data_IF_958981164707
#
_entry.id   IF_958981164707
#
_cell.length_a   1.000
_cell.length_b   1.000
_cell.length_c   1.000
_cell.angle_alpha   90.00
_cell.angle_beta   90.00
_cell.angle_gamma   90.00
#
_symmetry.space_group_name_H-M   'P 1'
#
loop_
_entity.id
_entity.type
_entity.pdbx_description
1 polymer ?
#
# COMPACT_ATOMS: atom_id res chain seq x y z
N UNK A 1 -9.08 -9.53 21.39
CA UNK A 1 -8.60 -9.17 19.74
C UNK A 1 -8.01 -7.66 20.22
N UNK A 2 -6.61 -8.17 19.47
CA UNK A 2 -6.14 -6.63 20.04
C UNK A 2 -6.89 -5.71 19.10
N UNK A 3 -6.05 -4.35 19.56
CA UNK A 3 -6.75 -3.37 18.51
C UNK A 3 -6.44 -3.45 17.05
N UNK A 4 -5.30 -3.88 16.78
CA UNK A 4 -4.50 -4.24 15.50
C UNK A 4 -5.19 -5.43 14.99
N UNK A 5 -6.22 -6.01 15.21
CA UNK A 5 -6.92 -7.48 14.51
C UNK A 5 -7.63 -6.70 13.75
N UNK A 6 -7.71 -7.43 12.19
CA UNK A 6 -8.20 -6.90 10.99
C UNK A 6 -9.32 -6.94 10.92
N UNK A 7 -10.68 -6.13 11.23
CA UNK A 7 -12.14 -6.23 10.97
C UNK A 7 -12.39 -6.86 9.85
N UNK A 8 -14.09 -7.73 9.76
CA UNK A 8 -14.40 -7.95 8.47
C UNK A 8 -14.02 -7.97 7.20
N UNK A 9 -14.60 -6.42 7.09
CA UNK A 9 -14.27 -5.54 5.85
C UNK A 9 -13.07 -5.74 5.45
N UNK A 10 -12.05 -5.55 6.07
CA UNK A 10 -10.32 -5.64 5.99
C UNK A 10 -10.03 -7.48 5.16
N UNK A 11 -10.33 -7.92 5.58
CA UNK A 11 -10.43 -9.52 5.28
C UNK A 11 -10.79 -9.66 4.11
N UNK A 12 -12.07 -9.38 3.78
CA UNK A 12 -12.80 -9.46 2.99
C UNK A 12 -12.12 -9.02 1.26
N UNK A 13 -11.28 -8.27 1.37
CA UNK A 13 -10.23 -7.27 0.36
C UNK A 13 -8.65 -8.07 0.39
N UNK A 14 -8.29 -8.57 1.45
CA UNK A 14 -7.11 -8.76 1.98
C UNK A 14 -6.47 -9.39 0.29
N UNK A 15 -6.77 -10.12 -0.57
CA UNK A 15 -6.15 -10.81 -1.84
C UNK A 15 -6.13 -9.80 -2.68
N UNK A 16 -7.46 -9.20 -2.81
CA UNK A 16 -6.91 -7.42 -4.26
C UNK A 16 -5.70 -6.61 -3.48
N UNK A 17 -6.16 -6.53 -2.05
CA UNK A 17 -4.92 -5.08 -1.84
C UNK A 17 -3.64 -6.06 -2.52
N UNK A 18 -3.31 -7.03 -1.66
CA UNK A 18 -2.06 -7.70 -2.02
C UNK A 18 -1.70 -8.02 -3.03
N UNK A 19 -2.19 -8.70 -4.01
CA UNK A 19 -1.87 -8.44 -5.49
C UNK A 19 -1.48 -7.40 -6.00
N UNK A 20 -2.69 -6.50 -5.90
CA UNK A 20 -1.81 -4.97 -6.54
C UNK A 20 -1.02 -4.50 -5.88
N UNK A 21 -0.63 -4.47 -4.41
CA UNK A 21 0.51 -3.85 -3.41
C UNK A 21 1.95 -4.76 -4.17
N UNK A 22 1.99 -6.08 -4.69
CA UNK A 22 3.05 -6.60 -5.14
C UNK A 22 3.42 -6.48 -6.48
N UNK A 23 2.54 -5.94 -7.02
CA UNK A 23 2.74 -5.82 -8.09
C UNK A 23 3.23 -4.42 -8.58
N UNK A 24 2.54 -3.31 -8.13
CA UNK A 24 3.09 -1.73 -7.65
C UNK A 24 4.21 -1.35 -7.02
N UNK A 25 4.70 -2.79 -6.20
CA UNK A 25 6.09 -2.78 -5.59
C UNK A 25 7.16 -3.11 -6.61
N UNK A 26 6.86 -3.77 -7.99
CA UNK A 26 7.63 -3.75 -9.00
C UNK A 26 8.60 -4.77 -9.35
N UNK A 27 9.39 -5.15 -9.77
CA UNK A 27 10.31 -6.15 -10.09
C UNK A 27 11.10 -7.04 -8.74
N UNK A 28 11.50 -5.78 -7.80
CA UNK A 28 12.07 -5.94 -6.61
C UNK A 28 11.28 -6.49 -5.66
N UNK A 29 10.15 -6.35 -5.33
CA UNK A 29 8.70 -7.07 -4.43
C UNK A 29 8.13 -8.43 -5.05
N UNK A 30 8.36 -8.24 -6.57
CA UNK A 30 7.65 -9.66 -7.06
C UNK A 30 8.75 -10.92 -6.66
N UNK A 31 9.93 -10.24 -7.26
CA UNK A 31 10.76 -11.47 -6.74
C UNK A 31 11.21 -11.94 -4.90
N UNK A 32 10.91 -10.92 -4.36
CA UNK A 32 10.96 -11.34 -2.41
C UNK A 32 9.62 -12.03 -2.00
N UNK A 33 8.39 -12.04 -3.24
CA UNK A 33 7.03 -12.72 -2.96
C UNK A 33 7.53 -14.30 -3.95
N UNK A 34 8.71 -14.67 -4.57
CA UNK A 34 9.16 -15.73 -4.71
C UNK A 34 8.05 -16.62 -5.26
N UNK A 35 7.69 -17.88 -4.48
CA UNK A 35 6.86 -18.88 -5.43
C UNK A 35 5.30 -18.70 -5.10
N UNK A 36 5.04 -17.30 -4.61
CA UNK A 36 3.32 -16.84 -4.56
C UNK A 36 3.10 -16.42 -6.03
N UNK A 37 4.11 -15.79 -6.79
CA UNK A 37 3.69 -15.82 -8.01
C UNK A 37 4.57 -16.79 -9.34
N UNK A 38 5.43 -17.15 -8.98
CA UNK A 38 6.70 -17.85 -9.62
C UNK A 38 7.01 -19.42 -9.39
N UNK A 39 6.06 -20.26 -9.14
CA UNK A 39 6.14 -21.19 -8.51
C UNK A 39 7.40 -22.17 -9.16
N UNK A 40 7.90 -22.96 -8.45
CA UNK A 40 8.98 -23.83 -8.89
C UNK A 40 8.22 -24.95 -9.94
N UNK A 41 9.02 -25.03 -11.08
CA UNK A 41 8.92 -26.27 -12.29
C UNK A 41 9.12 -27.81 -11.76
N UNK A 42 8.65 -28.82 -12.28
CA UNK A 42 8.34 -30.15 -11.29
C UNK A 42 9.70 -30.82 -11.51
N UNK A 43 10.67 -29.92 -12.39
CA UNK A 43 11.94 -30.83 -11.80
C UNK A 43 13.35 -30.00 -11.59
N UNK A 44 12.74 -28.22 -11.24
CA UNK A 44 14.06 -27.71 -11.53
C UNK A 44 14.22 -27.55 -10.11
N UNK A 45 16.06 -27.60 -9.61
CA UNK A 45 16.62 -27.44 -8.50
C UNK A 45 16.42 -26.26 -8.27
N UNK A 46 17.40 -26.24 -6.66
CA UNK A 46 17.07 -24.41 -5.95
C UNK A 46 17.89 -23.81 -6.57
N UNK A 47 18.49 -24.41 -6.97
CA UNK A 47 20.06 -22.98 -7.84
C UNK A 47 19.42 -22.49 -8.90
N UNK A 48 18.81 -23.60 -9.96
CA UNK A 48 18.49 -23.17 -10.96
C UNK A 48 16.71 -22.01 -11.19
N UNK A 49 15.95 -22.30 -9.95
CA UNK A 49 14.93 -21.82 -9.49
C UNK A 49 15.04 -20.30 -8.94
N UNK A 50 16.50 -19.91 -7.88
CA UNK A 50 17.24 -18.85 -7.67
C UNK A 50 17.48 -18.09 -8.92
N UNK A 51 18.27 -19.23 -9.90
CA UNK A 51 18.81 -18.47 -10.99
C UNK A 51 17.65 -17.62 -11.84
N UNK A 52 16.58 -18.36 -12.13
CA UNK A 52 15.54 -18.29 -12.66
C UNK A 52 15.25 -16.80 -12.16
N UNK A 53 14.50 -17.13 -10.67
CA UNK A 53 13.85 -15.89 -9.82
C UNK A 53 14.89 -14.40 -9.90
N UNK A 54 15.91 -14.44 -10.06
CA UNK A 54 16.53 -13.14 -10.10
C UNK A 54 16.85 -13.00 -11.83
N UNK A 55 16.44 -13.35 -12.64
CA UNK A 55 16.38 -13.21 -13.72
C UNK A 55 15.13 -12.82 -14.15
N UNK A 56 14.07 -13.21 -13.79
CA UNK A 56 12.83 -12.49 -14.21
C UNK A 56 12.75 -10.86 -13.46
N UNK A 57 11.76 -10.50 -14.57
CA UNK A 57 11.51 -8.97 -15.34
C UNK A 57 10.36 -8.58 -14.99
N UNK A 58 9.65 -7.94 -14.15
CA UNK A 58 7.95 -7.72 -14.29
C UNK A 58 7.83 -6.09 -15.31
N UNK A 59 7.49 -6.84 -16.48
CA UNK A 59 6.34 -5.54 -17.47
C UNK A 59 5.75 -5.30 -16.53
N UNK A 60 5.51 -3.50 -16.16
CA UNK A 60 4.60 -3.05 -15.07
C UNK A 60 3.26 -2.76 -15.86
N UNK A 61 2.31 -3.41 -16.34
CA UNK A 61 1.30 -3.45 -17.36
C UNK A 61 0.14 -2.90 -16.33
N UNK A 62 0.22 -3.44 -15.04
CA UNK A 62 -0.77 -2.41 -14.30
C UNK A 62 -0.90 -1.53 -13.98
N UNK A 63 0.69 -0.89 -13.53
CA UNK A 63 1.62 0.40 -13.24
C UNK A 63 1.01 1.48 -14.45
N UNK A 64 1.54 0.90 -15.77
CA UNK A 64 0.86 1.89 -16.67
C UNK A 64 -0.09 2.18 -17.15
N UNK A 65 -1.24 1.29 -16.88
CA UNK A 65 -2.25 1.32 -17.11
C UNK A 65 -2.75 2.40 -16.48
N UNK A 66 -2.50 2.08 -15.34
CA UNK A 66 -3.21 3.57 -13.67
C UNK A 66 -2.73 5.17 -14.30
N UNK A 67 -1.14 5.24 -14.44
CA UNK A 67 -0.30 6.10 -15.39
C UNK A 67 -1.04 6.81 -16.25
N UNK A 68 -1.52 5.93 -17.20
CA UNK A 68 -2.45 6.70 -18.27
C UNK A 68 -3.58 6.93 -18.16
N UNK A 69 -4.77 6.27 -17.50
CA UNK A 69 -5.54 6.97 -16.89
C UNK A 69 -5.60 7.90 -16.23
N UNK A 70 -4.46 8.29 -15.30
CA UNK A 70 -3.95 9.66 -14.72
C UNK A 70 -4.10 10.40 -15.80
N UNK A 71 -3.25 10.54 -16.68
CA UNK A 71 -2.69 11.23 -17.61
C UNK A 71 -3.78 12.14 -18.42
N UNK A 72 -5.03 11.13 -18.84
CA UNK A 72 -6.01 11.48 -19.34
C UNK A 72 -6.72 12.28 -18.62
N UNK A 73 -7.20 11.89 -17.17
CA UNK A 73 -7.91 12.57 -16.56
C UNK A 73 -7.68 13.81 -15.75
N UNK A 74 -6.14 13.77 -15.66
CA UNK A 74 -5.53 15.13 -15.10
C UNK A 74 -4.62 16.23 -16.58
N UNK A 75 -4.99 15.88 -17.39
CA UNK A 75 -4.52 16.28 -18.45
C UNK A 75 -4.94 18.10 -18.57
N UNK A 76 -5.97 17.83 -18.12
CA UNK A 76 -6.31 19.68 -17.87
C UNK A 76 -6.09 19.88 -16.07
N UNK A 77 -5.79 20.82 -15.52
CA UNK A 77 -5.84 20.90 -14.10
C UNK A 77 -7.25 21.35 -13.74
N UNK A 78 -8.14 20.36 -12.84
CA UNK A 78 -9.31 20.50 -12.45
C UNK A 78 -9.53 21.74 -11.74
N UNK A 79 -10.74 22.65 -11.84
CA UNK A 79 -11.23 23.91 -12.10
C UNK A 79 -11.87 23.66 -10.33
N UNK A 80 -11.83 24.31 -9.96
CA UNK A 80 -12.16 25.07 -8.24
C UNK A 80 -12.92 26.44 -8.12
N UNK A 81 -14.11 25.97 -7.69
CA UNK A 81 -14.80 27.39 -8.02
C UNK A 81 -15.30 27.73 -6.62
N UNK A 82 -15.80 28.96 -5.92
CA UNK A 82 -16.16 29.60 -4.66
C UNK A 82 -15.47 28.51 -3.95
N UNK A 83 -13.92 28.88 -3.62
CA UNK A 83 -13.06 28.74 -2.12
C UNK A 83 -12.63 29.70 -2.03
N UNK A 84 -12.77 29.37 -0.48
CA UNK A 84 -12.58 30.34 0.39
C UNK A 84 -10.93 30.49 0.56
N UNK A 85 -10.98 32.15 0.10
CA UNK A 85 -8.96 32.27 -0.10
C UNK A 85 -8.47 32.04 1.31
N UNK A 86 -8.59 31.62 2.61
CA UNK A 86 -7.46 31.09 3.18
C UNK A 86 -7.29 29.73 2.51
N UNK A 87 -8.16 29.28 2.37
CA UNK A 87 -8.26 27.87 1.92
C UNK A 87 -7.22 27.81 0.68
N UNK A 88 -7.24 28.82 -0.49
CA UNK A 88 -6.49 28.75 -1.53
C UNK A 88 -4.99 29.13 -1.07
N UNK A 89 -4.75 29.60 -0.11
CA UNK A 89 -3.76 30.49 0.27
C UNK A 89 -2.71 29.46 1.14
N UNK A 90 -3.54 29.09 2.78
CA UNK A 90 -3.23 28.33 3.34
C UNK A 90 -2.84 26.82 3.40
N UNK A 91 -3.85 26.28 2.82
CA UNK A 91 -4.40 24.78 3.21
C UNK A 91 -3.87 24.39 1.30
N UNK A 92 -4.41 24.92 0.18
CA UNK A 92 -3.88 23.94 -1.46
C UNK A 92 -2.51 23.98 -1.58
N UNK A 93 -1.33 25.02 -0.93
CA UNK A 93 0.26 24.87 -1.16
C UNK A 93 0.46 23.66 -0.42
N UNK A 94 0.35 23.43 1.06
CA UNK A 94 0.63 21.86 1.45
C UNK A 94 -0.65 21.40 2.34
N UNK A 95 -1.21 20.52 1.61
CA UNK A 95 -2.56 19.92 1.95
C UNK A 95 -2.68 18.56 3.19
N UNK A 96 -0.84 18.29 2.87
CA UNK A 96 -1.08 17.20 3.86
C UNK A 96 0.29 17.45 5.03
N UNK A 97 1.07 18.55 5.14
CA UNK A 97 2.07 19.28 5.79
C UNK A 97 3.50 18.22 5.85
N UNK A 98 3.71 18.18 4.94
CA UNK A 98 4.56 17.30 3.88
C UNK A 98 5.33 18.29 2.37
N UNK A 99 4.79 19.49 2.31
CA UNK A 99 4.56 19.98 1.24
C UNK A 99 4.22 20.00 -0.07
N UNK A 100 3.28 19.11 -0.35
CA UNK A 100 2.44 18.39 -1.33
C UNK A 100 1.26 19.64 -1.45
N UNK A 101 1.09 20.06 -2.65
CA UNK A 101 -0.12 20.94 -3.62
C UNK A 101 -1.40 20.23 -3.41
N UNK A 102 -1.95 20.65 -3.84
CA UNK A 102 -3.49 19.54 -3.97
C UNK A 102 -3.55 18.90 -5.47
N UNK A 103 -3.06 19.98 -6.17
CA UNK A 103 -2.57 19.71 -7.73
C UNK A 103 -1.34 18.54 -7.45
N UNK A 104 -1.05 18.09 -6.94
CA UNK A 104 0.13 16.82 -6.66
C UNK A 104 -0.53 15.39 -5.66
N UNK A 105 -1.61 16.42 -5.03
CA UNK A 105 -2.33 15.11 -3.83
C UNK A 105 -3.62 14.95 -4.71
N UNK A 106 -4.60 15.38 -5.57
CA UNK A 106 -5.03 14.39 -6.48
C UNK A 106 -5.09 13.37 -7.07
N UNK A 107 -4.39 13.59 -7.79
CA UNK A 107 -2.91 12.90 -8.61
C UNK A 107 -2.95 11.31 -8.14
N UNK A 108 -2.19 11.64 -7.20
CA UNK A 108 -1.91 10.47 -6.24
C UNK A 108 -2.66 9.96 -5.76
N UNK A 109 -3.94 10.75 -5.58
CA UNK A 109 -5.57 10.47 -4.61
C UNK A 109 -6.52 9.36 -5.49
N UNK A 110 -6.05 9.82 -6.80
CA UNK A 110 -6.94 8.77 -8.13
C UNK A 110 -6.08 7.64 -8.04
N UNK A 111 -4.56 7.81 -8.85
CA UNK A 111 -3.82 6.49 -8.29
C UNK A 111 -4.26 5.41 -7.53
N UNK A 112 -4.74 5.51 -6.00
CA UNK A 112 -4.92 5.00 -5.41
C UNK A 112 -6.05 3.91 -4.93
N UNK A 113 -7.10 5.09 -5.62
CA UNK A 113 -8.75 4.96 -5.57
C UNK A 113 -8.55 3.75 -6.91
N UNK A 114 -8.34 4.20 -7.78
CA UNK A 114 -8.11 3.44 -9.39
C UNK A 114 -7.42 2.09 -9.30
N UNK A 115 -6.24 2.10 -8.26
CA UNK A 115 -5.38 0.73 -7.83
C UNK A 115 -6.33 -0.60 -6.88
N UNK A 116 -6.65 0.25 -5.90
CA UNK A 116 -7.43 -0.64 -4.91
C UNK A 116 -9.03 -0.36 -4.39
N UNK A 117 -9.17 0.24 -5.55
CA UNK A 117 -10.27 0.55 -5.73
C UNK A 117 -11.29 1.29 -4.88
N UNK A 118 -10.87 1.70 -3.52
CA UNK A 118 -11.18 3.09 -3.00
C UNK A 118 -9.63 3.77 -2.05
N UNK A 119 -9.91 4.77 -1.88
CA UNK A 119 -8.77 5.37 -0.94
C UNK A 119 -9.85 6.55 0.12
N UNK A 120 -8.89 6.39 1.21
CA UNK A 120 -9.55 7.46 2.43
C UNK A 120 -8.94 8.48 2.41
N UNK A 121 -9.69 9.60 2.57
CA UNK A 121 -9.24 10.84 2.81
C UNK A 121 -9.23 11.20 4.39
N UNK A 122 -8.47 11.54 5.23
CA UNK A 122 -8.61 11.70 6.70
C UNK A 122 -8.83 13.29 7.26
N UNK A 123 -9.26 14.25 7.39
CA UNK A 123 -8.81 15.64 7.57
C UNK A 123 -9.25 15.70 8.98
N UNK A 124 -7.28 15.66 9.30
CA UNK A 124 -6.52 15.52 11.08
C UNK A 124 -6.16 17.56 11.29
N UNK A 125 -6.49 17.30 12.31
CA UNK A 125 -5.60 19.22 12.89
C UNK A 125 -4.48 18.49 13.94
N UNK A 126 -3.59 19.80 14.17
CA UNK A 126 -2.42 19.95 14.72
C UNK A 126 -2.92 19.75 16.20
N UNK A 127 -2.03 18.71 17.10
CA UNK A 127 -2.31 18.59 18.52
C UNK A 127 -2.23 20.42 19.02
N UNK A 128 -2.62 20.64 20.02
CA UNK A 128 -2.21 21.82 20.99
C UNK A 128 -2.25 21.43 22.10
N UNK A 129 -1.93 22.43 23.55
CA UNK A 129 -2.28 21.73 24.85
C UNK A 129 -2.98 22.88 25.21
N UNK A 130 -3.34 24.24 24.58
CA UNK A 130 -4.37 24.73 24.88
C UNK A 130 -4.88 25.51 23.41
N UNK A 131 -5.83 26.23 23.76
CA UNK A 131 -6.66 26.92 22.40
C UNK A 131 -5.89 28.19 22.27
N UNK A 132 -4.92 27.87 20.91
CA UNK A 132 -3.89 28.71 20.01
C UNK A 132 -5.01 30.60 19.98
N UNK A 133 -4.14 31.16 20.07
CA UNK A 133 -5.11 33.12 19.66
C UNK A 133 -5.12 32.26 17.91
N UNK A 134 -5.62 33.40 17.74
CA UNK A 134 -5.60 33.53 15.62
C UNK A 134 -4.23 33.95 15.17
N UNK A 135 -3.41 34.43 16.17
CA UNK A 135 -2.09 34.92 15.64
C UNK A 135 -1.15 34.17 15.90
N UNK A 136 -0.98 33.06 16.70
CA UNK A 136 -0.20 31.67 16.80
C UNK A 136 -0.84 30.45 16.18
N UNK A 137 -1.99 30.36 15.52
CA UNK A 137 -2.52 29.48 15.02
C UNK A 137 -2.09 29.85 13.17
N UNK A 138 -1.89 30.94 12.82
CA UNK A 138 -1.55 31.59 11.26
C UNK A 138 -0.04 31.72 11.42
N UNK A 139 0.80 32.00 12.49
CA UNK A 139 2.18 31.72 13.12
C UNK A 139 2.56 30.19 12.51
N UNK A 140 2.10 29.15 13.61
CA UNK A 140 2.45 28.32 13.28
C UNK A 140 1.90 26.69 12.07
N UNK A 141 0.92 27.78 11.63
CA UNK A 141 0.24 27.23 10.31
C UNK A 141 -0.46 26.08 10.88
N UNK A 142 -1.43 26.60 12.06
CA UNK A 142 -2.18 25.23 12.41
C UNK A 142 -3.77 24.97 12.10
N UNK A 143 -3.43 24.77 10.46
CA UNK A 143 -5.10 24.57 9.96
C UNK A 143 -5.03 22.94 9.72
N UNK A 144 -6.18 22.32 9.53
CA UNK A 144 -6.23 21.06 9.17
C UNK A 144 -5.69 20.74 8.30
N UNK A 145 -5.41 19.19 7.51
CA UNK A 145 -4.42 18.72 6.90
C UNK A 145 -4.82 17.41 6.45
N UNK A 146 -5.05 17.27 5.28
CA UNK A 146 -5.38 15.66 4.60
C UNK A 146 -4.55 14.67 4.79
N UNK A 147 -4.77 13.91 5.23
CA UNK A 147 -3.87 12.62 5.22
C UNK A 147 -4.20 11.12 4.29
N UNK A 148 -3.78 10.87 3.58
CA UNK A 148 -4.00 10.02 2.44
C UNK A 148 -4.00 8.49 3.48
N UNK A 149 -5.62 7.76 3.18
CA UNK A 149 -5.09 6.87 3.99
C UNK A 149 -5.59 5.25 2.92
N UNK A 150 -4.55 4.72 3.08
CA UNK A 150 -4.85 3.43 1.60
C UNK A 150 -5.78 2.82 2.65
N UNK A 151 -6.20 1.59 1.03
CA UNK A 151 -7.13 0.42 1.86
C UNK A 151 -6.71 -0.52 2.71
N UNK A 152 -5.53 -0.51 2.61
CA UNK A 152 -4.64 -1.78 3.34
C UNK A 152 -4.76 -0.98 5.14
N UNK A 153 -4.54 0.25 5.47
CA UNK A 153 -4.59 1.09 6.29
C UNK A 153 -6.02 0.80 7.46
N UNK A 154 -7.09 0.48 6.89
CA UNK A 154 -8.45 0.70 7.36
C UNK A 154 -8.46 -0.43 7.95
N UNK A 155 -8.32 -1.16 9.15
CA UNK A 155 -8.54 -1.69 9.96
C UNK A 155 -10.05 -2.43 10.33
N UNK A 156 -10.84 -1.63 10.46
CA UNK A 156 -12.21 -1.88 10.70
C UNK A 156 -13.14 -0.51 10.43
N UNK A 157 -14.06 -0.21 9.70
CA UNK A 157 -15.15 0.71 9.85
C UNK A 157 -16.87 0.08 9.63
N UNK A 158 -17.38 1.24 10.45
CA UNK A 158 -19.26 0.93 10.75
C UNK A 158 -19.67 2.20 10.48
N UNK A 159 -20.46 2.05 10.05
CA UNK A 159 -21.73 2.96 9.26
C UNK A 159 -23.28 2.29 10.08
N UNK A 160 -23.71 3.06 10.95
CA UNK A 160 -24.82 3.25 10.80
C UNK A 160 -25.74 4.66 9.85
N UNK A 161 -27.00 4.48 9.64
CA UNK A 161 -28.14 4.78 9.08
C UNK A 161 -26.50 6.03 7.92
N UNK A 162 -26.23 5.68 7.18
CA UNK A 162 -25.06 6.37 5.96
C UNK A 162 -24.21 7.04 7.16
N UNK A 163 -23.92 7.37 7.99
CA UNK A 163 -23.08 8.36 8.97
C UNK A 163 -22.32 6.83 9.43
N UNK A 164 -20.74 7.36 9.54
CA UNK A 164 -19.47 7.01 10.01
C UNK A 164 -19.59 6.67 11.73
N UNK A 165 -19.52 5.53 12.17
CA UNK A 165 -19.96 5.78 13.93
C UNK A 165 -18.45 4.95 14.48
N UNK A 166 -17.67 4.22 13.96
CA UNK A 166 -16.41 3.89 14.07
C UNK A 166 -15.30 3.90 13.09
N UNK A 167 -14.32 4.22 13.75
CA UNK A 167 -13.09 3.66 12.04
C UNK A 167 -12.17 3.53 12.63
N UNK A 168 -11.28 2.55 12.34
CA UNK A 168 -9.45 1.91 12.92
C UNK A 168 -9.08 2.26 11.87
N UNK A 169 -7.87 2.87 12.10
CA UNK A 169 -6.98 3.08 10.74
C UNK A 169 -5.56 2.67 11.54
N UNK A 170 -4.45 1.80 11.07
CA UNK A 170 -3.29 1.74 11.75
C UNK A 170 -2.35 2.29 10.31
N UNK A 171 -1.88 2.81 11.40
CA UNK A 171 -0.29 3.78 10.49
C UNK A 171 0.95 3.19 11.00
N UNK A 172 2.04 3.44 10.18
CA UNK A 172 3.41 3.21 10.56
C UNK A 172 4.15 4.15 9.59
N UNK A 173 4.84 4.78 11.16
CA UNK A 173 5.95 5.81 11.32
C UNK A 173 7.32 5.57 11.21
N UNK A 174 8.09 5.96 10.22
CA UNK A 174 9.58 6.26 10.72
C UNK A 174 10.33 7.33 11.22
N UNK A 175 10.87 6.06 12.31
CA UNK A 175 11.04 7.40 13.66
C UNK A 175 12.59 6.97 14.07
N UNK A 176 13.13 8.16 14.81
CA UNK A 176 14.93 7.89 15.07
C UNK A 176 14.97 7.06 15.95
N UNK A 177 15.03 6.14 16.08
CA UNK A 177 15.75 5.58 17.16
C UNK A 177 16.28 6.42 18.50
N UNK A 178 15.64 5.81 20.17
CA UNK A 178 16.18 6.18 20.98
C UNK A 178 17.47 5.86 21.77
N UNK A 179 18.10 4.87 21.22
CA UNK A 179 19.36 4.33 21.55
C UNK A 179 20.21 4.93 20.89
N UNK A 180 19.92 5.07 19.48
CA UNK A 180 21.12 5.30 18.10
C UNK A 180 20.31 6.38 17.24
N UNK A 181 20.95 7.54 17.48
CA UNK A 181 20.80 9.01 16.51
C UNK A 181 21.01 8.32 14.60
N UNK A 182 21.12 7.62 14.77
CA UNK A 182 21.61 7.05 13.00
C UNK A 182 20.57 6.12 12.59
N UNK A 183 20.03 5.30 13.64
CA UNK A 183 19.01 4.36 13.21
C UNK A 183 17.81 4.72 13.33
N UNK A 184 16.90 4.40 12.06
CA UNK A 184 15.22 4.46 12.17
C UNK A 184 14.96 3.43 12.36
N UNK A 185 13.74 3.13 13.36
CA UNK A 185 12.84 1.85 13.75
C UNK A 185 11.28 2.36 13.27
N UNK A 186 10.68 1.62 12.64
CA UNK A 186 9.30 1.57 12.42
C UNK A 186 8.62 1.58 13.64
N UNK A 187 7.56 2.64 14.01
CA UNK A 187 6.54 3.01 14.73
C UNK A 187 5.17 2.59 13.87
N UNK A 188 4.07 1.55 14.62
CA UNK A 188 3.24 1.01 14.22
C UNK A 188 2.59 1.52 15.47
N UNK A 189 1.04 2.28 14.87
CA UNK A 189 -0.16 2.94 15.71
C UNK A 189 -0.69 2.80 15.23
N UNK A 190 -2.47 2.86 16.29
CA UNK A 190 -3.48 2.47 15.81
C UNK A 190 -4.24 3.32 16.31
N UNK A 191 -4.98 4.44 15.49
CA UNK A 191 -5.59 5.16 15.02
C UNK A 191 -7.77 4.97 15.48
N UNK A 192 -8.36 5.13 16.29
CA UNK A 192 -9.29 4.44 16.67
C UNK A 192 -10.12 5.51 17.14
N UNK A 193 -11.64 6.00 16.25
CA UNK A 193 -12.40 6.98 15.97
C UNK A 193 -13.47 6.31 16.73
N UNK A 194 -14.23 6.98 17.14
CA UNK A 194 -16.02 6.35 17.65
C UNK A 194 -16.24 7.93 17.41
N UNK A 195 -17.63 7.79 17.13
CA UNK A 195 -18.83 9.03 17.43
C UNK A 195 -19.32 8.56 18.82
N UNK A 196 -19.49 9.88 19.49
CA UNK A 196 -20.14 9.65 21.14
C UNK A 196 -20.74 10.93 21.27
N UNK A 197 -21.83 11.01 22.04
CA UNK A 197 -22.85 11.86 22.94
C UNK A 197 -21.75 12.19 23.81
N UNK A 198 -21.28 13.52 24.00
CA UNK A 198 -20.56 14.26 25.28
C UNK A 198 -21.50 15.24 25.29
N UNK A 199 -22.10 15.52 26.70
CA UNK A 199 -23.20 16.00 27.12
C UNK A 199 -24.48 16.31 25.81
N UNK A 200 -25.02 15.56 25.32
CA UNK A 200 -26.01 16.01 24.69
C UNK A 200 -25.41 16.71 23.03
N UNK A 201 -24.16 16.40 23.26
CA UNK A 201 -23.81 17.00 22.02
C UNK A 201 -23.02 15.84 21.21
N UNK A 202 -23.22 15.83 19.88
CA UNK A 202 -22.12 14.69 19.14
C UNK A 202 -21.05 15.03 18.93
N UNK A 203 -19.94 14.58 19.44
CA UNK A 203 -18.44 14.70 18.87
C UNK A 203 -17.59 13.20 18.51
N UNK A 204 -16.38 13.17 18.43
CA UNK A 204 -16.10 12.32 17.97
C UNK A 204 -14.50 11.64 18.94
N UNK A 205 -14.84 10.77 19.87
CA UNK A 205 -13.31 10.29 20.58
C UNK A 205 -12.24 10.10 19.70
N UNK A 206 -10.92 10.26 19.67
CA UNK A 206 -9.86 9.92 18.81
C UNK A 206 -9.23 8.95 20.02
N UNK A 207 -8.75 7.52 20.25
CA UNK A 207 -7.98 7.00 20.62
C UNK A 207 -6.69 6.49 20.24
N UNK A 208 -5.40 6.71 20.52
CA UNK A 208 -4.22 6.49 19.84
C UNK A 208 -3.77 5.54 20.47
N UNK A 209 -3.45 4.20 19.89
CA UNK A 209 -2.28 2.92 20.42
C UNK A 209 -1.43 3.04 19.89
N UNK A 210 -0.20 2.39 20.35
CA UNK A 210 1.30 2.64 20.02
C UNK A 210 1.99 1.43 20.35
N UNK A 211 2.24 0.49 19.69
CA UNK A 211 2.52 -1.07 19.43
C UNK A 211 4.09 -1.00 20.60
N UNK A 212 3.89 -1.63 21.53
CA UNK A 212 5.01 -1.88 22.48
C UNK A 212 5.86 -2.62 22.19
N UNK A 213 7.46 -2.23 22.26
CA UNK A 213 8.59 -2.98 21.96
C UNK A 213 8.52 -4.24 22.79
N UNK A 214 8.62 -5.25 22.07
CA UNK A 214 8.08 -6.44 21.76
C UNK A 214 8.63 -7.20 23.38
N UNK A 215 7.50 -7.90 24.16
CA UNK A 215 8.32 -9.28 24.98
C UNK A 215 8.48 -10.56 23.55
N UNK A 216 9.15 -11.22 24.65
CA UNK A 216 9.52 -12.53 24.24
C UNK A 216 8.71 -13.98 23.39
N UNK A 217 7.52 -13.03 23.32
CA UNK A 217 6.27 -14.58 22.46
C UNK A 217 5.38 -13.95 21.35
N UNK A 218 5.92 -13.13 20.91
CA UNK A 218 5.96 -13.20 19.05
C UNK A 218 4.85 -12.64 19.00
N UNK A 219 3.81 -12.14 20.21
CA UNK A 219 2.29 -10.99 20.13
C UNK A 219 2.32 -9.37 20.38
N UNK A 220 2.18 -8.77 19.18
CA UNK A 220 2.89 -7.60 19.31
C UNK A 220 1.45 -7.12 20.35
N UNK A 221 2.05 -6.47 21.21
CA UNK A 221 0.87 -5.58 22.28
C UNK A 221 0.80 -4.05 22.04
N UNK A 222 -0.38 -3.30 22.29
CA UNK A 222 -0.16 -2.21 22.04
C UNK A 222 -1.28 -1.30 23.35
N UNK A 223 -0.28 -0.30 23.61
CA UNK A 223 -0.39 0.37 24.46
C UNK A 223 -1.18 1.88 24.51
N UNK A 224 -2.71 2.11 25.05
CA UNK A 224 -3.46 3.66 24.93
C UNK A 224 -2.76 4.54 25.04
N UNK A 225 -1.78 5.80 24.71
CA UNK A 225 -1.07 6.29 24.79
C UNK A 225 -1.65 7.79 24.93
N UNK A 226 -2.62 8.26 24.00
CA UNK A 226 -4.14 9.38 24.47
C UNK A 226 -4.82 9.10 24.14
N UNK A 227 -6.27 9.92 24.69
CA UNK A 227 -7.40 9.98 24.65
C UNK A 227 -7.91 11.32 24.23
N UNK A 228 -8.57 11.79 22.76
CA UNK A 228 -8.60 13.61 22.54
C UNK A 228 -10.34 13.05 22.34
N UNK A 229 -11.12 14.60 22.53
CA UNK A 229 -12.29 14.43 22.34
C UNK A 229 -12.27 15.71 20.87
N UNK A 230 -12.13 15.39 19.64
CA UNK A 230 -12.93 16.55 19.26
C UNK A 230 -14.30 17.18 18.51
N UNK A 231 -14.68 18.18 18.92
CA UNK A 231 -15.72 18.94 19.09
C UNK A 231 -15.84 19.32 17.64
N UNK A 232 -16.36 18.03 16.99
CA UNK A 232 -16.79 17.72 15.41
C UNK A 232 -18.04 17.09 15.49
N UNK A 233 -18.83 16.91 14.84
CA UNK A 233 -20.13 15.91 14.84
C UNK A 233 -20.46 14.55 14.27
N UNK A 234 -19.32 14.49 13.29
CA UNK A 234 -19.01 14.08 12.13
C UNK A 234 -17.27 12.79 12.47
N UNK A 235 -16.82 12.03 12.22
CA UNK A 235 -15.85 11.29 11.92
C UNK A 235 -15.62 12.16 10.48
N UNK A 236 -14.35 12.73 10.61
CA UNK A 236 -14.18 13.59 9.57
C UNK A 236 -13.05 12.54 8.43
N UNK A 237 -13.64 11.72 7.75
CA UNK A 237 -13.14 10.56 6.86
C UNK A 237 -14.14 10.31 5.69
N UNK A 238 -13.60 10.76 4.43
CA UNK A 238 -13.88 10.57 3.42
C UNK A 238 -13.58 9.19 2.72
N UNK A 239 -13.92 8.56 2.01
CA UNK A 239 -13.58 7.78 0.82
C UNK A 239 -13.73 7.91 -0.49
N UNK A 240 -12.65 7.77 -1.42
CA UNK A 240 -13.26 8.16 -3.10
C UNK A 240 -13.43 6.49 -3.81
N UNK A 241 -14.13 6.26 -4.22
CA UNK A 241 -14.01 5.52 -4.43
C UNK A 241 -13.90 4.75 -6.44
N UNK A 242 -13.68 4.12 -7.10
CA UNK A 242 -14.13 3.96 -8.62
C UNK A 242 -14.21 2.37 -8.96
N UNK A 243 -14.61 1.60 -8.13
CA UNK A 243 -14.74 0.23 -8.03
C UNK A 243 -15.67 0.13 -6.66
N UNK A 244 -16.97 1.06 -6.65
CA UNK A 244 -18.16 0.99 -5.42
C UNK A 244 -18.93 -0.60 -5.27
N UNK A 245 -19.06 -1.30 -4.17
CA UNK A 245 -19.81 -2.54 -4.32
C UNK A 245 -20.83 -1.86 -3.04
N UNK A 246 -20.12 -1.84 -1.86
CA UNK A 246 -21.03 -1.15 -0.84
C UNK A 246 -20.21 0.01 0.49
N UNK A 247 -20.53 0.63 1.39
CA UNK A 247 -19.75 0.93 2.11
C UNK A 247 -18.69 0.74 2.83
N UNK A 248 -17.55 0.91 2.22
CA UNK A 248 -15.86 0.86 2.68
C UNK A 248 -15.60 -0.74 2.09
N UNK A 249 -16.40 -1.08 0.93
CA UNK A 249 -16.31 -2.18 0.27
C UNK A 249 -16.07 -2.04 -1.06
N UNK A 250 -15.00 -2.28 -1.96
CA UNK A 250 -14.57 -1.70 -3.27
C UNK A 250 -14.04 -3.10 -3.78
N UNK A 251 -14.53 -3.03 -5.49
CA UNK A 251 -13.64 -3.86 -6.39
C UNK A 251 -12.49 -3.02 -6.85
N UNK A 252 -11.36 -3.43 -6.88
CA UNK A 252 -10.42 -2.61 -8.12
C UNK A 252 -10.54 -2.64 -9.75
N UNK A 253 -10.76 -1.87 -10.17
CA UNK A 253 -11.64 -1.58 -11.67
C UNK A 253 -10.66 -2.36 -12.54
N UNK A 254 -9.58 -2.60 -11.97
CA UNK A 254 -8.18 -3.37 -12.83
C UNK A 254 -8.04 -5.03 -12.14
N UNK A 255 -8.73 -5.31 -11.69
CA UNK A 255 -8.56 -6.49 -10.99
C UNK A 255 -7.57 -7.37 -11.66
N UNK A 256 -8.64 -7.79 -12.92
CA UNK A 256 -8.17 -8.96 -13.52
C UNK A 256 -7.26 -8.46 -14.91
N UNK A 257 -6.44 -6.96 -14.99
CA UNK A 257 -4.95 -7.26 -15.45
C UNK A 257 -4.00 -7.52 -14.01
N UNK A 258 -4.13 -7.07 -12.88
CA UNK A 258 -3.45 -7.49 -12.17
C UNK A 258 -3.30 -9.38 -12.40
N UNK A 259 -4.52 -9.94 -12.03
CA UNK A 259 -4.00 -11.07 -12.17
C UNK A 259 -3.21 -11.69 -13.70
N UNK A 260 -3.85 -10.78 -14.47
CA UNK A 260 -3.32 -11.10 -16.09
C UNK A 260 -1.34 -10.66 -16.42
N UNK A 261 -1.51 -9.55 -15.70
CA UNK A 261 0.11 -9.55 -15.07
C UNK A 261 0.80 -10.50 -14.16
N UNK A 262 0.63 -10.86 -13.17
CA UNK A 262 0.90 -11.49 -12.41
C UNK A 262 1.48 -12.83 -13.42
N UNK A 263 0.03 -13.32 -13.67
CA UNK A 263 0.48 -14.04 -14.85
C UNK A 263 1.56 -14.41 -16.25
N UNK A 264 1.50 -12.89 -16.83
CA UNK A 264 2.27 -13.15 -17.58
C UNK A 264 4.12 -12.68 -16.78
N UNK A 265 4.17 -12.30 -15.60
CA UNK A 265 5.29 -12.52 -14.98
C UNK A 265 6.01 -14.41 -15.00
N UNK A 266 4.83 -14.91 -14.65
CA UNK A 266 5.46 -16.36 -14.85
C UNK A 266 5.74 -16.91 -16.28
N UNK A 267 5.10 -16.58 -16.86
CA UNK A 267 5.09 -16.94 -18.48
C UNK A 267 5.99 -16.21 -19.25
N UNK A 268 6.51 -15.34 -18.61
CA UNK A 268 7.88 -14.65 -19.05
C UNK A 268 8.74 -15.44 -18.45
N UNK A 269 8.98 -15.37 -17.31
CA UNK A 269 9.95 -15.99 -16.60
C UNK A 269 10.12 -17.85 -17.11
N UNK A 270 8.96 -17.93 -17.40
CA UNK A 270 9.41 -19.37 -18.02
C UNK A 270 10.17 -19.28 -19.89
N UNK A 271 9.38 -18.49 -20.52
CA UNK A 271 9.69 -18.21 -22.09
C UNK A 271 11.48 -18.11 -21.62
N UNK A 272 11.58 -17.43 -21.46
CA UNK A 272 13.07 -16.74 -20.62
C UNK A 272 13.85 -18.10 -20.59
N UNK A 273 13.79 -18.97 -19.48
CA UNK A 273 14.75 -20.41 -19.68
C UNK A 273 14.32 -21.14 -21.04
N UNK A 274 13.46 -21.28 -21.50
CA UNK A 274 12.98 -21.82 -22.49
C UNK A 274 14.24 -21.71 -23.62
N UNK A 275 13.79 -19.94 -23.89
CA UNK A 275 15.16 -19.57 -24.76
C UNK A 275 16.50 -19.67 -24.49
N UNK A 276 16.82 -20.16 -23.61
CA UNK A 276 18.29 -19.90 -22.63
C UNK A 276 18.84 -21.30 -23.21
N UNK A 277 17.36 -22.10 -22.99
CA UNK A 277 18.08 -23.74 -22.98
C UNK A 277 17.79 -24.28 -24.73
N UNK A 278 17.58 -23.82 -25.42
CA UNK A 278 16.88 -23.81 -26.91
C UNK A 278 18.46 -22.96 -27.29
N UNK A 279 19.08 -22.47 -26.65
CA UNK A 279 20.45 -21.68 -27.12
C UNK A 279 21.67 -22.76 -26.80
N UNK A 280 21.60 -23.18 -26.40
CA UNK A 280 22.81 -24.32 -26.26
C UNK A 280 22.69 -25.25 -26.78
N UNK A 281 23.92 -25.47 -27.69
CA UNK A 281 23.66 -26.26 -28.81
C UNK A 281 23.98 -27.66 -27.52
N UNK A 282 23.49 -28.69 -27.91
CA UNK A 282 23.33 -30.30 -27.78
C UNK A 282 24.09 -31.05 -28.44
N UNK A 283 25.71 -31.12 -28.37
CA UNK A 283 26.16 -32.58 -28.90
C UNK A 283 25.79 -33.60 -28.69
N UNK A 284 25.48 -34.50 -29.91
CA UNK A 284 24.93 -35.93 -30.11
C UNK A 284 26.26 -36.83 -30.08
N UNK A 285 27.09 -37.56 -29.69
CA UNK A 285 27.89 -38.30 -30.00
C UNK A 285 27.71 -39.77 -30.14
N UNK A 286 27.26 -40.02 -31.20
CA UNK A 286 26.76 -41.86 -31.39
C UNK A 286 28.18 -42.41 -31.75
N UNK A 287 28.51 -43.47 -30.99
CA UNK A 287 29.09 -44.68 -30.94
C UNK A 287 30.30 -44.09 -30.34
N UNK A 288 30.29 -43.42 -29.24
CA UNK A 288 31.06 -43.28 -28.28
C UNK A 288 31.54 -43.83 -26.87
N UNK A 289 33.03 -44.35 -26.23
CA UNK A 289 32.84 -45.14 -25.36
C UNK A 289 32.23 -44.54 -24.31
N UNK A 290 32.28 -45.31 -23.10
CA UNK A 290 31.63 -44.58 -21.73
C UNK A 290 32.64 -43.92 -20.88
N UNK A 291 33.99 -44.11 -21.27
CA UNK A 291 34.45 -43.30 -21.19
C UNK A 291 35.56 -42.08 -21.26
N UNK A 292 35.02 -41.47 -22.42
CA UNK A 292 34.93 -40.05 -23.34
C UNK A 292 34.26 -39.40 -22.41
N UNK A 293 35.09 -38.36 -21.62
CA UNK A 293 35.20 -37.10 -21.04
C UNK A 293 34.90 -36.27 -22.03
N UNK A 294 34.11 -35.57 -22.69
CA UNK A 294 33.71 -33.94 -23.23
C UNK A 294 33.06 -33.09 -22.05
N UNK A 295 34.08 -32.16 -21.74
CA UNK A 295 33.89 -31.06 -21.53
C UNK A 295 33.47 -30.69 -22.72
N UNK A 296 32.66 -29.32 -23.00
CA UNK A 296 31.83 -28.90 -24.35
C UNK A 296 31.32 -27.43 -22.93
N UNK A 297 31.88 -26.22 -23.68
CA UNK A 297 31.32 -25.14 -22.59
C UNK A 297 29.53 -25.09 -22.24
N UNK A 298 29.97 -24.67 -20.57
CA UNK A 298 28.69 -24.58 -20.62
C UNK A 298 27.32 -25.61 -20.06
N UNK A 299 27.76 -27.17 -20.36
CA UNK A 299 27.50 -27.81 -19.22
C UNK A 299 26.79 -29.04 -19.65
N UNK A 300 26.59 -29.93 -20.94
CA UNK A 300 26.04 -30.95 -21.32
C UNK A 300 26.00 -31.82 -22.53
N UNK A 301 27.28 -32.92 -22.92
CA UNK A 301 27.01 -34.09 -24.00
C UNK A 301 26.29 -34.68 -23.72
N UNK A 302 25.14 -35.55 -24.05
CA UNK A 302 24.47 -36.70 -23.89
C UNK A 302 24.96 -37.38 -24.70
N UNK A 303 25.25 -38.71 -23.96
CA UNK A 303 25.60 -40.54 -25.06
C UNK A 303 23.99 -40.88 -25.40
N UNK A 304 23.67 -40.93 -26.16
CA UNK A 304 23.05 -41.85 -26.97
C UNK A 304 23.28 -43.26 -27.35
#
# INVERSE_FOLDING_TARGET
MGVNTPGRIHREQTEHVTIVGDLLGGTSVMRTCAEKYLPRQKFETADDYKTRLNGATLYPAYKETIGSMRGRVFADRPLRHDIPEWIKNEVFPDVDRNGQTIDIFLPKLFDNALAYGHVGVLVDSPEFDSTPTLAVAKEKKLHPYYVMVNKNQILDARAEDGTLVHLRLAFEDEVRDDADEFLTTTKRTVRVYDKVLANGVPNVQVRLYVEKKTPTDGQVEYDLVSTRLMAVPEIPFMCFYTGFERTFVSKPPLIDLAYLNAKHWSLQSSYDTMCMIAMIPILTLIGADASTNLLIGSKSAVKI
#
